data_IF_975685307715
#
_entry.id   IF_975685307715
#
_cell.length_a   1.000
_cell.length_b   1.000
_cell.length_c   1.000
_cell.angle_alpha   90.00
_cell.angle_beta   90.00
_cell.angle_gamma   90.00
#
_symmetry.space_group_name_H-M   'P 1'
#
loop_
_entity.id
_entity.type
_entity.pdbx_description
1 polymer ?
#
# COMPACT_ATOMS: atom_id res chain seq x y z
N UNK A 1 0.89 24.45 6.05
CA UNK A 1 2.43 24.26 6.77
C UNK A 1 2.41 24.17 8.23
N UNK A 2 2.71 22.62 8.89
CA UNK A 2 2.23 22.40 10.01
C UNK A 2 4.09 22.71 10.46
N UNK A 3 4.07 23.96 11.53
CA UNK A 3 5.26 23.98 12.20
C UNK A 3 5.56 23.07 13.34
N UNK A 4 6.60 22.68 13.89
CA UNK A 4 6.88 22.18 15.03
C UNK A 4 5.87 21.97 16.56
N UNK A 5 4.74 21.05 16.19
CA UNK A 5 4.43 20.56 17.63
C UNK A 5 5.04 18.63 17.56
N UNK A 6 6.21 18.90 18.52
CA UNK A 6 6.95 17.63 18.76
C UNK A 6 6.21 16.78 19.96
N UNK A 7 5.05 16.67 19.50
CA UNK A 7 3.98 16.30 20.64
C UNK A 7 3.21 14.74 20.08
N UNK A 8 3.44 13.84 21.58
CA UNK A 8 2.68 12.44 20.77
C UNK A 8 1.45 12.44 20.80
N UNK A 9 0.82 11.76 19.80
CA UNK A 9 -0.50 11.19 19.83
C UNK A 9 -0.27 9.91 19.00
N UNK A 10 -1.95 9.54 19.14
CA UNK A 10 -2.42 8.07 18.53
C UNK A 10 -2.94 8.71 17.13
N UNK A 11 -2.98 7.91 16.18
CA UNK A 11 -3.60 7.73 14.97
C UNK A 11 -5.00 6.73 14.95
N UNK A 12 -6.12 7.39 15.59
CA UNK A 12 -7.30 6.62 15.93
C UNK A 12 -8.04 6.17 14.20
N UNK A 13 -8.46 5.20 14.22
CA UNK A 13 -9.37 5.04 12.94
C UNK A 13 -10.85 5.51 13.36
N UNK A 14 -11.60 6.76 13.17
CA UNK A 14 -12.73 6.89 13.26
C UNK A 14 -14.15 5.92 13.20
N UNK A 15 -13.89 4.86 12.31
CA UNK A 15 -14.44 3.61 12.01
C UNK A 15 -14.61 2.56 12.91
N UNK A 16 -13.36 2.54 13.42
CA UNK A 16 -13.44 1.37 14.37
C UNK A 16 -12.86 1.63 15.65
N UNK A 17 -12.42 2.60 16.44
CA UNK A 17 -11.78 3.49 17.35
C UNK A 17 -10.12 2.91 17.49
N UNK A 18 -9.71 2.03 17.17
CA UNK A 18 -8.41 1.00 16.93
C UNK A 18 -7.20 2.36 16.19
N UNK A 19 -6.25 1.97 16.97
CA UNK A 19 -4.90 2.57 16.89
C UNK A 19 -3.94 2.27 15.98
N UNK A 20 -3.51 2.93 15.00
CA UNK A 20 -2.28 2.45 14.50
C UNK A 20 -0.84 2.54 15.23
N UNK A 21 -0.35 1.41 15.40
CA UNK A 21 0.41 0.55 16.17
C UNK A 21 2.10 0.08 15.17
N UNK A 22 2.78 0.18 15.67
CA UNK A 22 3.84 -1.19 15.26
C UNK A 22 3.50 -2.28 15.74
N UNK A 23 3.62 -3.63 15.04
CA UNK A 23 3.46 -5.11 15.28
C UNK A 23 3.99 -5.26 16.51
N UNK A 24 3.26 -5.21 17.21
CA UNK A 24 3.60 -6.01 18.97
C UNK A 24 4.71 -7.39 19.13
N UNK A 25 4.05 -8.34 18.06
CA UNK A 25 5.00 -9.53 17.87
C UNK A 25 6.42 -9.38 17.97
N UNK A 26 7.06 -8.10 17.55
CA UNK A 26 8.39 -8.11 17.59
C UNK A 26 8.78 -7.58 18.85
N UNK A 27 8.46 -7.43 19.83
CA UNK A 27 9.25 -6.99 21.69
C UNK A 27 8.94 -8.50 21.92
N UNK A 28 7.68 -9.28 22.10
CA UNK A 28 7.57 -10.41 22.42
C UNK A 28 8.60 -11.31 22.03
N UNK A 29 8.77 -11.37 20.83
CA UNK A 29 10.15 -12.26 19.75
C UNK A 29 11.44 -11.97 19.91
N UNK A 30 11.37 -10.73 19.97
CA UNK A 30 12.84 -10.42 20.47
C UNK A 30 13.07 -9.86 18.44
N UNK A 31 12.50 -9.89 17.90
CA UNK A 31 13.02 -9.57 16.35
C UNK A 31 12.82 -8.34 15.94
N UNK A 32 13.82 -7.83 15.10
CA UNK A 32 14.31 -6.06 14.83
C UNK A 32 13.12 -5.74 13.64
N UNK A 33 12.63 -4.07 14.01
CA UNK A 33 11.47 -3.30 13.93
C UNK A 33 11.29 -3.05 12.71
N UNK A 34 13.02 -3.41 11.68
CA UNK A 34 13.25 -2.86 10.95
C UNK A 34 12.52 -3.25 9.47
N UNK A 35 11.57 -2.89 9.18
CA UNK A 35 10.89 -3.52 7.92
C UNK A 35 9.39 -4.19 8.22
N UNK A 36 9.03 -4.06 9.37
CA UNK A 36 7.86 -4.62 10.10
C UNK A 36 6.70 -4.23 9.47
N UNK A 37 5.68 -5.13 9.57
CA UNK A 37 4.60 -4.38 9.11
C UNK A 37 4.12 -3.44 9.95
N UNK A 38 3.49 -2.74 9.77
CA UNK A 38 2.36 -1.49 10.56
C UNK A 38 1.24 -1.97 10.55
N UNK A 39 0.06 -2.09 11.63
CA UNK A 39 -0.99 -2.41 11.66
C UNK A 39 -1.65 -1.81 12.58
N UNK A 40 -3.29 -2.13 12.90
CA UNK A 40 -4.25 -1.53 13.58
C UNK A 40 -4.64 -2.14 14.75
N UNK A 41 -4.99 -1.75 15.69
CA UNK A 41 -4.67 -2.41 16.77
C UNK A 41 -5.97 -1.61 18.08
N UNK A 42 -6.66 -2.87 18.59
CA UNK A 42 -7.47 -2.09 19.78
C UNK A 42 -6.37 -1.59 20.90
N UNK A 43 -6.40 0.19 21.04
CA UNK A 43 -5.34 0.46 21.88
C UNK A 43 -4.90 -0.18 23.22
N UNK A 44 -3.57 -0.15 23.59
CA UNK A 44 -3.06 -0.26 24.61
C UNK A 44 -2.33 0.77 25.56
N UNK A 45 -2.28 1.97 25.09
CA UNK A 45 -1.46 3.10 25.56
C UNK A 45 -0.29 2.92 25.61
N UNK A 46 0.55 1.97 24.61
CA UNK A 46 2.05 1.62 24.81
C UNK A 46 2.77 2.77 23.71
N UNK A 47 3.97 2.75 24.28
CA UNK A 47 4.82 3.57 23.25
C UNK A 47 5.13 2.88 21.51
N UNK A 48 4.42 2.07 21.56
CA UNK A 48 4.40 1.61 20.21
C UNK A 48 3.33 1.69 19.10
N UNK A 49 2.35 2.67 19.92
CA UNK A 49 1.30 3.65 19.22
C UNK A 49 1.25 4.74 19.74
N UNK A 50 1.69 5.29 20.02
CA UNK A 50 2.58 6.75 19.82
C UNK A 50 3.42 7.06 18.79
N UNK A 51 3.20 8.38 18.33
CA UNK A 51 3.76 8.87 17.06
C UNK A 51 3.48 10.20 17.00
N UNK A 52 5.00 10.95 16.16
CA UNK A 52 4.85 12.52 16.26
C UNK A 52 5.26 12.81 15.11
N UNK A 53 5.15 13.86 14.95
CA UNK A 53 5.40 15.06 12.89
C UNK A 53 6.78 15.10 13.13
N UNK A 54 7.89 14.51 12.81
CA UNK A 54 8.87 14.85 12.05
C UNK A 54 8.95 15.69 11.00
N UNK A 55 8.59 17.26 10.59
CA UNK A 55 8.65 17.77 10.04
C UNK A 55 7.22 16.93 8.54
N UNK A 56 7.59 16.49 8.03
CA UNK A 56 6.60 15.71 6.88
C UNK A 56 7.00 14.22 7.06
N UNK A 57 7.87 13.68 8.12
CA UNK A 57 7.64 12.29 8.36
C UNK A 57 6.67 12.16 10.00
N UNK A 58 6.25 10.91 9.80
CA UNK A 58 5.32 10.19 10.86
C UNK A 58 6.20 9.21 11.38
N UNK A 59 6.75 9.42 12.83
CA UNK A 59 8.21 8.80 13.65
C UNK A 59 7.14 8.27 14.51
N UNK A 60 7.56 7.00 15.25
CA UNK A 60 7.03 6.34 16.04
C UNK A 60 7.73 6.61 17.62
N UNK A 61 7.49 6.39 18.62
CA UNK A 61 8.21 6.25 20.07
C UNK A 61 8.82 5.68 20.64
N UNK A 62 8.45 4.14 20.31
CA UNK A 62 8.95 3.19 21.03
C UNK A 62 10.68 2.66 19.83
N UNK A 63 10.43 3.26 18.79
CA UNK A 63 11.47 2.68 17.71
C UNK A 63 12.10 3.97 16.97
N UNK A 64 11.90 5.00 17.32
CA UNK A 64 12.33 5.64 16.68
C UNK A 64 12.44 5.92 15.10
N UNK A 65 12.17 4.63 14.61
CA UNK A 65 11.71 4.87 13.10
C UNK A 65 10.56 5.39 12.13
N UNK A 66 10.50 5.47 11.10
CA UNK A 66 9.27 6.33 10.57
C UNK A 66 8.43 5.08 9.35
N UNK A 67 7.33 5.69 9.26
CA UNK A 67 6.31 4.97 8.40
C UNK A 67 7.23 5.45 6.81
N UNK A 68 7.04 4.07 6.28
CA UNK A 68 7.91 3.67 4.87
C UNK A 68 6.84 2.96 4.01
N UNK A 69 6.54 3.54 2.93
CA UNK A 69 5.99 2.52 1.67
C UNK A 69 6.96 1.59 1.01
N UNK A 70 6.56 0.38 2.01
CA UNK A 70 7.44 -1.13 1.55
C UNK A 70 8.00 -1.09 -0.11
N UNK A 71 9.55 -0.98 -0.12
CA UNK A 71 10.20 -1.02 -1.39
C UNK A 71 10.17 0.20 -1.94
N UNK A 72 9.43 1.04 -1.47
CA UNK A 72 9.76 2.85 -2.34
C UNK A 72 8.84 2.54 -3.52
N UNK A 73 7.87 1.44 -3.69
CA UNK A 73 6.93 1.33 -5.09
C UNK A 73 5.48 1.31 -4.57
N UNK A 74 4.43 2.10 -4.97
CA UNK A 74 2.96 2.09 -5.06
C UNK A 74 2.53 0.55 -5.92
N UNK A 75 2.12 -0.35 -5.39
CA UNK A 75 1.26 -1.22 -6.08
C UNK A 75 -0.15 -1.46 -6.25
N UNK A 76 -0.71 -1.73 -7.37
CA UNK A 76 -1.95 -1.43 -7.47
C UNK A 76 -2.26 -3.28 -7.22
N UNK A 77 -1.56 -3.88 -7.75
CA UNK A 77 -2.07 -5.69 -8.13
C UNK A 77 -1.77 -6.06 -6.59
N UNK A 78 -1.10 -5.53 -5.87
CA UNK A 78 -0.69 -6.45 -4.29
C UNK A 78 -1.14 -5.07 -3.50
N UNK A 79 -1.04 -5.07 -2.02
CA UNK A 79 -1.34 -4.28 -1.03
C UNK A 79 -0.02 -3.45 -0.85
N UNK A 80 0.20 -2.25 -1.22
CA UNK A 80 1.29 -1.16 -0.50
C UNK A 80 0.71 -1.05 0.54
N UNK A 81 1.36 -2.08 1.21
CA UNK A 81 2.16 -2.25 2.50
C UNK A 81 2.89 -1.31 3.22
N UNK A 82 2.55 -0.71 4.05
CA UNK A 82 3.32 0.41 5.04
C UNK A 82 4.60 -0.11 5.76
N UNK A 83 5.89 -0.18 6.16
CA UNK A 83 6.13 -0.65 6.95
C UNK A 83 7.35 0.11 7.76
N UNK A 84 7.79 0.39 8.76
CA UNK A 84 8.85 0.81 9.89
C UNK A 84 10.46 0.68 8.99
N UNK A 85 11.08 1.92 8.37
CA UNK A 85 12.04 2.44 8.26
C UNK A 85 13.16 3.45 8.47
N UNK A 86 14.32 3.05 8.90
CA UNK A 86 15.05 4.62 9.04
C UNK A 86 14.88 6.03 8.32
N UNK A 87 14.52 6.67 8.69
CA UNK A 87 14.76 8.14 8.29
C UNK A 87 15.72 8.40 7.35
N UNK A 88 15.39 8.61 5.89
CA UNK A 88 16.05 9.08 4.84
C UNK A 88 16.14 10.69 4.89
N UNK A 89 17.25 10.72 4.05
CA UNK A 89 17.58 12.24 3.65
C UNK A 89 16.84 12.66 2.67
N UNK A 90 15.96 13.61 2.89
CA UNK A 90 14.82 14.34 2.02
C UNK A 90 14.60 14.24 0.56
N UNK A 91 15.93 14.40 -0.25
CA UNK A 91 16.26 14.40 -1.49
C UNK A 91 15.98 12.68 -2.01
N UNK A 92 15.76 11.96 -0.81
CA UNK A 92 15.37 10.10 -1.44
C UNK A 92 14.67 9.75 -0.19
N UNK A 93 13.37 10.44 0.12
CA UNK A 93 12.80 10.13 1.39
C UNK A 93 11.38 10.34 0.66
N UNK A 94 10.93 10.61 -0.65
CA UNK A 94 9.94 10.10 -0.91
C UNK A 94 8.99 9.32 -0.94
N UNK A 95 9.06 8.21 -0.45
CA UNK A 95 8.17 7.25 0.12
C UNK A 95 7.62 6.96 1.51
N UNK A 96 8.08 8.45 2.61
CA UNK A 96 8.32 8.39 3.82
C UNK A 96 8.06 10.00 4.18
N UNK A 97 7.27 10.41 2.42
CA UNK A 97 6.80 11.99 3.13
C UNK A 97 5.29 11.49 2.85
N UNK A 98 4.57 12.26 4.25
CA UNK A 98 3.08 12.60 4.91
C UNK A 98 2.82 13.22 4.64
N UNK A 99 1.37 13.70 3.90
CA UNK A 99 0.61 15.12 4.45
C UNK A 99 -0.67 14.54 4.79
N UNK A 100 -1.63 15.30 5.37
CA UNK A 100 -2.92 15.53 6.07
C UNK A 100 -3.89 16.78 5.53
N UNK A 101 -4.77 16.00 4.91
CA UNK A 101 -5.69 16.82 4.24
C UNK A 101 -7.53 16.62 4.92
N UNK A 102 -8.00 17.13 5.25
CA UNK A 102 -9.95 16.98 5.35
C UNK A 102 -10.41 15.94 4.79
N UNK A 103 -11.29 15.25 4.74
CA UNK A 103 -11.92 14.54 4.65
C UNK A 103 -12.82 15.25 3.45
N UNK A 104 -13.16 14.86 2.45
CA UNK A 104 -14.49 15.60 1.61
C UNK A 104 -15.94 15.64 2.13
N UNK A 105 -16.43 16.47 2.50
CA UNK A 105 -17.63 16.50 3.15
C UNK A 105 -18.64 15.70 2.37
N UNK A 106 -18.89 14.21 2.63
CA UNK A 106 -19.68 13.29 2.10
C UNK A 106 -21.34 13.72 2.82
N UNK A 107 -22.16 13.86 1.14
CA UNK A 107 -22.86 14.64 1.72
C UNK A 107 -24.75 13.95 2.69
N UNK A 108 -23.88 12.46 3.27
CA UNK A 108 -25.02 11.44 3.63
C UNK A 108 -25.08 10.69 5.17
N UNK A 109 -24.94 12.03 5.96
CA UNK A 109 -25.09 11.59 7.09
C UNK A 109 -25.52 12.67 8.24
N UNK A 110 -26.81 12.05 8.75
CA UNK A 110 -27.36 13.82 9.36
C UNK A 110 -26.69 13.16 10.76
N UNK A 111 -26.86 14.65 11.64
CA UNK A 111 -25.79 14.92 12.64
C UNK A 111 -25.69 13.96 13.67
N UNK A 112 -24.69 13.23 14.18
CA UNK A 112 -23.99 12.42 15.27
C UNK A 112 -22.87 13.34 16.28
N UNK A 113 -23.75 14.08 17.25
CA UNK A 113 -23.30 14.81 18.33
C UNK A 113 -22.05 15.49 18.13
N UNK A 114 -22.40 16.68 18.41
CA UNK A 114 -21.59 18.19 17.88
C UNK A 114 -20.58 18.23 19.25
N UNK A 115 -19.57 17.21 19.55
CA UNK A 115 -18.60 17.54 19.75
C UNK A 115 -17.30 16.43 19.48
N UNK A 116 -17.19 15.80 18.37
CA UNK A 116 -16.42 15.46 17.80
C UNK A 116 -16.65 16.42 16.28
N UNK A 117 -15.46 16.74 15.85
CA UNK A 117 -15.75 16.99 14.51
C UNK A 117 -15.52 15.93 13.17
N UNK A 118 -16.63 16.05 12.86
CA UNK A 118 -17.93 15.51 12.31
C UNK A 118 -16.77 14.57 10.60
N UNK A 119 -15.47 15.27 10.77
CA UNK A 119 -14.69 14.64 9.52
C UNK A 119 -13.73 14.39 10.06
N UNK A 120 -13.32 13.12 10.06
CA UNK A 120 -11.38 12.98 10.45
C UNK A 120 -10.86 13.04 8.69
N UNK A 121 -9.33 13.18 9.25
CA UNK A 121 -8.30 13.56 8.38
C UNK A 121 -7.71 12.62 7.47
N UNK A 122 -7.87 12.38 6.23
CA UNK A 122 -6.67 11.84 5.33
C UNK A 122 -5.24 11.77 5.71
N UNK A 123 -4.87 11.00 5.32
CA UNK A 123 -3.25 11.05 5.47
C UNK A 123 -2.97 10.36 4.08
N UNK A 124 -2.05 11.15 3.48
CA UNK A 124 -1.68 10.98 2.00
C UNK A 124 0.17 10.52 1.85
N UNK A 125 0.05 9.95 0.80
CA UNK A 125 1.75 9.92 0.19
C UNK A 125 2.01 11.47 -0.04
N UNK A 126 3.34 12.33 0.23
CA UNK A 126 3.07 13.49 -0.65
C UNK A 126 3.72 13.12 -2.09
N UNK A 127 4.18 11.68 -1.97
CA UNK A 127 4.80 11.86 -3.68
C UNK A 127 3.78 11.03 -4.87
N UNK A 128 2.32 10.87 -3.83
CA UNK A 128 0.93 10.64 -5.41
C UNK A 128 0.24 11.24 -3.74
N UNK A 129 -0.69 12.39 -3.85
CA UNK A 129 -1.21 12.97 -3.17
C UNK A 129 -3.13 12.18 -3.50
N UNK A 130 -3.07 11.34 -4.67
CA UNK A 130 -4.25 10.42 -4.47
C UNK A 130 -4.30 9.06 -3.94
N UNK A 131 -2.65 8.85 -2.98
CA UNK A 131 -2.60 7.69 -2.38
C UNK A 131 -2.84 7.52 -0.85
N UNK A 132 -3.80 7.45 -0.24
CA UNK A 132 -3.84 7.44 1.17
C UNK A 132 -3.92 6.41 2.45
N UNK A 133 -3.82 6.40 3.26
CA UNK A 133 -3.57 5.27 4.25
C UNK A 133 -5.04 4.64 4.89
N UNK A 134 -5.22 3.24 4.68
CA UNK A 134 -6.32 2.52 4.90
C UNK A 134 -5.76 1.31 5.81
N UNK A 135 -6.69 0.89 6.48
CA UNK A 135 -6.75 -0.44 6.76
C UNK A 135 -7.50 -1.66 6.27
N UNK A 136 -6.54 -2.98 6.34
CA UNK A 136 -7.36 -3.77 5.83
C UNK A 136 -7.26 -5.09 6.63
N UNK A 137 -7.74 -5.99 6.95
CA UNK A 137 -7.60 -7.26 8.15
C UNK A 137 -7.01 -6.77 9.15
N UNK A 138 -6.92 -5.34 9.45
CA UNK A 138 -5.80 -4.72 10.32
C UNK A 138 -4.58 -4.51 10.27
N UNK A 139 -4.11 -4.49 8.94
CA UNK A 139 -2.93 -4.10 8.38
C UNK A 139 -2.88 -2.90 8.08
N UNK A 140 -2.02 -1.99 8.08
CA UNK A 140 -2.06 -0.46 7.71
C UNK A 140 -1.38 -0.55 6.11
N UNK A 141 -2.26 -0.25 5.03
CA UNK A 141 -2.36 -0.08 3.68
C UNK A 141 -2.12 1.23 3.20
N UNK A 142 -1.09 1.28 2.08
CA UNK A 142 -1.71 2.67 1.27
C UNK A 142 -2.54 1.99 -0.21
N UNK A 143 -3.61 3.05 -0.57
CA UNK A 143 -4.54 2.33 -1.50
C UNK A 143 -5.14 3.88 -2.49
N UNK A 144 -5.04 3.78 -3.63
CA UNK A 144 -5.46 4.87 -4.43
C UNK A 144 -6.72 5.32 -3.68
N UNK A 145 -7.20 6.70 -3.64
CA UNK A 145 -8.50 7.21 -3.21
C UNK A 145 -9.61 7.58 -4.82
N UNK A 146 -10.41 6.16 -4.48
CA UNK A 146 -11.78 5.94 -5.54
C UNK A 146 -12.98 7.28 -5.26
N UNK A 147 -13.66 7.60 -5.67
CA UNK A 147 -14.43 8.88 -5.71
C UNK A 147 -15.78 7.80 -4.96
N UNK A 148 -16.19 6.56 -5.57
CA UNK A 148 -17.28 5.95 -5.49
C UNK A 148 -17.12 5.06 -3.89
N UNK A 149 -15.84 5.01 -3.41
CA UNK A 149 -15.30 3.41 -2.32
C UNK A 149 -15.49 4.63 -0.43
N UNK A 150 -15.80 3.78 0.19
CA UNK A 150 -15.69 4.54 1.57
C UNK A 150 -14.16 4.40 2.29
N UNK A 151 -13.32 5.42 1.94
CA UNK A 151 -12.38 5.58 2.51
C UNK A 151 -11.87 5.92 3.93
N UNK A 152 -10.98 5.24 4.81
CA UNK A 152 -10.91 5.67 5.61
C UNK A 152 -9.95 6.44 6.40
N UNK A 153 -10.54 7.51 7.50
CA UNK A 153 -10.15 8.73 7.83
C UNK A 153 -9.94 7.98 9.90
N UNK A 154 -8.70 9.60 9.99
CA UNK A 154 -8.06 9.40 10.99
C UNK A 154 -8.13 10.36 12.02
N UNK A 155 -8.52 10.33 13.53
CA UNK A 155 -8.04 11.16 14.26
C UNK A 155 -6.93 11.11 14.56
N UNK A 156 -6.15 12.35 15.23
CA UNK A 156 -4.89 13.02 16.09
C UNK A 156 -5.32 12.83 17.91
N UNK A 157 -5.23 11.43 18.89
CA UNK A 157 -5.61 12.20 19.97
C UNK A 157 -3.97 11.92 20.53
N UNK A 158 -3.93 13.16 21.38
CA UNK A 158 -3.05 13.78 22.29
C UNK A 158 -2.50 12.63 23.11
N UNK A 159 -1.63 11.90 23.78
CA UNK A 159 -1.17 11.33 24.67
C UNK A 159 -1.80 11.54 25.71
N UNK A 160 -1.61 12.72 26.47
CA UNK A 160 -2.76 13.33 27.88
C UNK A 160 -4.22 12.99 27.78
N UNK A 161 -4.57 12.61 26.84
CA UNK A 161 -6.38 13.28 25.93
C UNK A 161 -6.57 11.53 26.11
N UNK A 162 -6.12 10.13 26.27
CA UNK A 162 -6.61 9.22 25.83
C UNK A 162 -7.20 8.64 26.80
N UNK A 163 -8.35 8.75 27.21
CA UNK A 163 -9.37 7.92 27.90
C UNK A 163 -9.07 6.31 27.68
N UNK A 164 -8.72 5.43 28.48
CA UNK A 164 -8.55 4.22 28.50
C UNK A 164 -10.29 4.34 28.60
N UNK A 165 -10.87 3.35 27.72
CA UNK A 165 -12.04 2.40 27.85
C UNK A 165 -12.48 1.79 28.60
N UNK A 166 -12.94 1.98 29.85
CA UNK A 166 -13.18 0.76 31.03
C UNK A 166 -13.60 -0.73 31.08
N UNK A 167 -12.59 -1.21 29.86
CA UNK A 167 -13.40 -2.96 29.66
C UNK A 167 -13.12 -4.30 30.73
N UNK A 168 -13.23 -4.23 31.47
CA UNK A 168 -13.49 -5.53 32.91
C UNK A 168 -11.86 -6.03 32.82
N UNK A 169 -11.39 -5.73 33.99
CA UNK A 169 -10.52 -6.76 34.30
C UNK A 169 -11.36 -7.88 35.68
N UNK A 170 -10.81 -9.01 35.80
CA UNK A 170 -10.77 -9.25 37.69
C UNK A 170 -9.65 -10.14 37.76
N UNK A 171 -8.95 -10.12 39.15
CA UNK A 171 -7.48 -9.98 39.50
C UNK A 171 -7.08 -11.20 40.28
N UNK A 172 -5.83 -11.21 40.09
CA UNK A 172 -5.45 -11.94 41.05
C UNK A 172 -4.55 -13.38 40.78
N UNK A 173 -3.52 -14.31 40.68
CA UNK A 173 -2.62 -14.14 42.03
C UNK A 173 -1.24 -14.00 41.27
N UNK A 174 -0.40 -13.88 42.70
CA UNK A 174 1.36 -14.23 42.09
C UNK A 174 1.36 -15.51 42.77
N UNK A 175 3.18 -16.09 42.10
CA UNK A 175 3.83 -17.09 42.67
C UNK A 175 5.07 -17.49 41.81
N UNK A 176 5.74 -16.90 41.53
CA UNK A 176 7.68 -17.77 42.35
C UNK A 176 7.88 -18.70 42.15
N UNK A 177 9.05 -18.28 40.99
CA UNK A 177 10.40 -19.49 41.20
C UNK A 177 11.39 -19.53 42.45
N UNK A 178 11.58 -21.06 42.12
CA UNK A 178 13.17 -21.32 42.30
C UNK A 178 13.96 -22.27 41.17
N UNK A 179 15.01 -21.98 40.83
CA UNK A 179 16.01 -22.41 40.46
C UNK A 179 16.54 -23.68 39.87
N UNK A 180 17.35 -23.63 39.10
CA UNK A 180 18.30 -24.66 37.97
C UNK A 180 18.97 -25.64 39.10
N UNK A 181 19.76 -26.45 38.75
CA UNK A 181 20.41 -26.58 37.74
C UNK A 181 20.68 -27.80 36.60
N UNK A 182 21.20 -27.86 35.53
CA UNK A 182 21.59 -29.46 34.86
C UNK A 182 22.35 -28.80 33.80
N UNK A 183 23.70 -29.14 33.80
CA UNK A 183 24.83 -29.35 32.80
C UNK A 183 25.01 -29.87 31.23
N UNK A 184 25.44 -29.24 30.96
CA UNK A 184 26.22 -29.59 29.46
C UNK A 184 25.27 -30.12 28.30
N UNK A 185 26.29 -30.21 26.98
CA UNK A 185 27.67 -29.85 26.40
C UNK A 185 27.59 -30.36 24.91
N UNK A 186 28.71 -29.04 24.27
CA UNK A 186 29.30 -29.20 23.02
C UNK A 186 28.79 -28.70 21.79
N UNK A 187 29.11 -28.57 20.68
CA UNK A 187 30.33 -28.20 20.42
C UNK A 187 30.87 -26.81 19.42
N UNK A 188 31.86 -26.29 19.81
CA UNK A 188 32.05 -24.76 18.29
C UNK A 188 32.88 -25.70 17.62
N UNK A 189 32.85 -25.32 16.14
CA UNK A 189 33.25 -25.46 15.31
C UNK A 189 33.66 -23.82 14.08
N UNK A 190 34.70 -24.03 14.10
CA UNK A 190 35.75 -23.17 12.78
C UNK A 190 35.01 -22.74 11.79
N UNK A 191 35.54 -21.33 11.47
CA UNK A 191 35.28 -20.16 10.38
C UNK A 191 36.31 -20.43 9.04
N UNK A 192 35.90 -19.79 8.13
CA UNK A 192 36.87 -19.77 7.04
C UNK A 192 36.45 -20.69 6.02
N UNK A 193 36.15 -20.12 4.44
CA UNK A 193 37.13 -20.13 3.41
C UNK A 193 36.42 -18.69 2.41
N UNK A 194 37.22 -19.13 1.52
CA UNK A 194 38.25 -17.56 0.76
C UNK A 194 37.43 -17.04 -0.43
N UNK A 195 37.96 -15.75 -1.01
CA UNK A 195 37.27 -15.50 -2.35
C UNK A 195 37.44 -16.25 -3.52
N UNK A 196 36.89 -15.65 -4.25
CA UNK A 196 37.04 -15.73 -6.02
C UNK A 196 36.50 -14.47 -6.67
N UNK A 197 37.53 -14.13 -7.70
CA UNK A 197 37.50 -12.79 -7.97
C UNK A 197 37.97 -12.84 -9.66
N UNK A 198 36.53 -11.83 -10.46
CA UNK A 198 37.51 -11.67 -11.82
C UNK A 198 36.06 -11.71 -12.94
N UNK A 199 36.35 -10.83 -13.74
CA UNK A 199 35.33 -10.35 -14.98
C UNK A 199 35.28 -9.09 -15.01
N UNK A 200 35.40 -8.41 -16.31
CA UNK A 200 35.64 -6.65 -17.21
C UNK A 200 34.70 -7.31 -18.34
N UNK A 201 34.00 -6.35 -19.07
CA UNK A 201 33.20 -5.10 -19.38
C UNK A 201 32.15 -5.21 -20.35
N UNK A 202 31.69 -4.05 -21.00
CA UNK A 202 31.69 -2.85 -20.56
C UNK A 202 29.99 -1.88 -20.71
N UNK A 203 30.08 -1.09 -19.97
CA UNK A 203 29.11 0.01 -19.88
C UNK A 203 27.63 0.10 -21.29
N UNK A 204 26.66 0.25 -20.51
CA UNK A 204 25.56 0.92 -21.55
C UNK A 204 24.77 1.88 -20.40
N UNK A 205 24.59 3.23 -20.85
CA UNK A 205 24.35 4.37 -20.13
C UNK A 205 22.88 4.11 -19.78
N UNK A 206 22.55 3.89 -18.79
CA UNK A 206 21.49 3.85 -17.90
C UNK A 206 20.91 5.06 -17.84
N UNK A 207 20.34 6.04 -18.78
CA UNK A 207 19.55 7.52 -18.25
C UNK A 207 18.69 7.60 -17.70
N UNK A 208 18.67 8.46 -16.77
CA UNK A 208 17.51 8.58 -15.44
C UNK A 208 16.42 8.26 -15.68
N UNK A 209 15.60 6.86 -15.56
CA UNK A 209 14.79 6.68 -14.94
C UNK A 209 13.54 7.76 -14.18
N UNK A 210 13.54 8.45 -14.27
CA UNK A 210 12.73 9.37 -13.50
C UNK A 210 11.22 9.15 -13.41
N UNK A 211 10.37 8.95 -12.60
CA UNK A 211 9.30 8.71 -12.28
C UNK A 211 8.27 8.60 -13.56
N UNK A 212 8.86 7.41 -14.09
CA UNK A 212 7.45 6.48 -15.47
C UNK A 212 6.30 6.68 -15.05
N UNK A 213 4.97 7.51 -14.79
CA UNK A 213 4.27 6.97 -14.86
C UNK A 213 3.70 5.55 -15.43
N UNK A 214 3.53 4.88 -15.41
CA UNK A 214 3.39 3.22 -15.44
C UNK A 214 1.86 3.00 -16.08
N UNK A 215 1.26 3.81 -15.87
CA UNK A 215 -0.16 4.04 -16.72
C UNK A 215 -0.58 5.13 -17.36
N UNK A 216 0.52 5.67 -18.12
CA UNK A 216 0.24 6.63 -18.91
C UNK A 216 -0.32 5.97 -20.21
N UNK A 217 -0.75 6.64 -21.46
CA UNK A 217 -1.54 6.03 -22.40
C UNK A 217 -0.17 5.85 -23.56
N UNK A 218 0.67 6.04 -23.66
CA UNK A 218 1.66 5.39 -23.68
C UNK A 218 2.31 3.77 -23.65
N UNK A 219 2.44 3.82 -22.29
CA UNK A 219 2.75 2.40 -21.66
C UNK A 219 1.95 1.60 -22.08
N UNK A 220 0.23 1.93 -22.10
CA UNK A 220 -0.72 0.91 -22.82
C UNK A 220 -0.14 0.85 -24.36
N UNK A 221 0.02 1.46 -24.91
CA UNK A 221 0.25 1.37 -26.77
C UNK A 221 1.91 0.32 -26.57
N UNK A 222 2.79 0.83 -25.85
CA UNK A 222 3.90 0.15 -26.08
C UNK A 222 3.70 -1.44 -26.27
N UNK A 223 3.09 -2.06 -24.44
CA UNK A 223 2.51 -3.22 -24.67
C UNK A 223 2.18 -4.06 -25.79
N UNK A 224 0.51 -2.85 -26.22
CA UNK A 224 -0.09 -3.21 -27.59
C UNK A 224 0.53 -3.52 -28.87
N UNK A 225 1.49 -2.66 -29.36
CA UNK A 225 2.19 -2.76 -30.50
C UNK A 225 3.42 -4.25 -30.05
N UNK A 226 3.71 -4.27 -28.89
CA UNK A 226 5.18 -5.42 -28.45
C UNK A 226 3.87 -6.85 -28.66
N UNK A 227 2.80 -7.00 -28.36
CA UNK A 227 2.05 -8.03 -28.17
C UNK A 227 1.48 -8.38 -29.97
N UNK A 228 0.70 -7.41 -30.28
CA UNK A 228 -0.33 -7.51 -31.75
C UNK A 228 0.75 -7.36 -32.70
N UNK A 229 1.61 -6.50 -33.07
CA UNK A 229 2.39 -6.32 -34.15
C UNK A 229 3.51 -6.81 -34.27
N UNK A 230 4.29 -7.17 -33.04
CA UNK A 230 5.97 -7.53 -32.79
C UNK A 230 6.37 -9.04 -32.79
N UNK A 231 4.48 -9.37 -32.24
CA UNK A 231 4.37 -10.46 -31.69
C UNK A 231 5.41 -11.41 -30.29
N UNK A 232 5.84 -10.37 -29.63
CA UNK A 232 6.65 -10.63 -28.54
C UNK A 232 6.30 -11.37 -27.57
N UNK A 233 6.55 -12.52 -27.32
CA UNK A 233 6.39 -13.53 -26.33
C UNK A 233 7.44 -14.24 -25.33
N UNK A 234 7.50 -13.01 -24.84
CA UNK A 234 8.86 -12.98 -23.74
C UNK A 234 7.94 -11.39 -23.13
N UNK A 235 6.44 -11.54 -22.89
CA UNK A 235 5.86 -10.06 -22.06
C UNK A 235 5.76 -10.53 -21.02
N UNK A 236 5.71 -9.97 -20.12
CA UNK A 236 5.38 -10.55 -18.54
C UNK A 236 3.75 -10.14 -18.55
N UNK A 237 3.14 -10.96 -17.56
CA UNK A 237 1.62 -11.29 -17.42
C UNK A 237 1.07 -9.61 -17.34
N UNK A 238 1.20 -8.87 -16.89
CA UNK A 238 1.23 -7.46 -16.93
C UNK A 238 1.20 -6.94 -17.80
N UNK A 239 2.15 -6.98 -18.98
CA UNK A 239 2.33 -6.27 -20.27
C UNK A 239 0.99 -6.80 -21.14
N UNK A 240 1.37 -8.27 -20.91
CA UNK A 240 -0.11 -8.96 -21.46
C UNK A 240 -1.29 -8.33 -21.00
N UNK A 241 -1.23 -8.03 -19.75
CA UNK A 241 -2.81 -7.58 -19.96
C UNK A 241 -3.31 -6.17 -19.59
N UNK A 242 -2.05 -5.46 -20.13
CA UNK A 242 -2.43 -4.28 -20.38
C UNK A 242 -2.40 -4.10 -22.26
N UNK A 243 -2.01 -4.92 -22.96
CA UNK A 243 -2.22 -5.15 -23.97
C UNK A 243 -3.51 -5.52 -24.52
N UNK A 244 -3.67 -6.73 -23.76
CA UNK A 244 -5.41 -6.80 -24.12
C UNK A 244 -6.62 -5.71 -23.72
N UNK A 245 -5.88 -5.29 -22.62
CA UNK A 245 -6.69 -3.84 -22.02
C UNK A 245 -7.38 -3.41 -22.85
N UNK A 246 -6.21 -2.50 -23.36
CA UNK A 246 -5.69 -1.76 -24.84
C UNK A 246 -6.57 -1.59 -26.00
N UNK A 247 -6.06 -3.09 -26.34
CA UNK A 247 -7.02 -3.65 -27.81
C UNK A 247 -8.48 -3.39 -27.69
N UNK A 248 -8.98 -3.77 -26.15
CA UNK A 248 -10.37 -4.31 -26.07
C UNK A 248 -10.82 -2.53 -26.01
N UNK A 249 -10.37 -1.85 -25.22
CA UNK A 249 -10.92 0.06 -25.19
C UNK A 249 -10.97 0.27 -26.45
N UNK A 250 -9.36 0.19 -26.97
CA UNK A 250 -9.63 0.71 -28.60
C UNK A 250 -10.62 -0.21 -29.57
N UNK A 251 -10.96 -1.03 -29.93
CA UNK A 251 -12.37 -1.61 -30.46
C UNK A 251 -13.80 -1.31 -29.96
N UNK A 252 -13.77 -0.96 -28.72
CA UNK A 252 -15.16 -0.71 -28.21
C UNK A 252 -15.12 1.02 -28.76
N UNK A 253 -14.06 1.76 -28.72
CA UNK A 253 -14.37 3.28 -28.45
C UNK A 253 -14.44 3.11 -30.27
N UNK A 254 -13.82 2.67 -31.13
CA UNK A 254 -14.66 2.45 -32.37
C UNK A 254 -15.89 2.41 -32.66
N UNK A 255 -16.58 1.87 -31.72
CA UNK A 255 -17.90 0.97 -31.75
C UNK A 255 -19.03 2.30 -31.48
N UNK A 256 -18.64 3.20 -31.16
CA UNK A 256 -20.13 4.17 -30.82
C UNK A 256 -20.31 3.47 -29.11
N UNK A 257 -20.13 2.12 -28.84
CA UNK A 257 -20.75 1.35 -28.00
C UNK A 257 -20.69 2.02 -26.48
N UNK A 258 -20.12 2.69 -25.95
CA UNK A 258 -19.83 3.18 -24.24
C UNK A 258 -20.17 4.38 -23.94
N UNK A 259 -21.46 4.41 -24.12
CA UNK A 259 -21.75 5.88 -23.37
C UNK A 259 -21.34 6.28 -21.67
N UNK A 260 -20.50 7.36 -20.91
CA UNK A 260 -20.49 7.43 -19.53
C UNK A 260 -21.10 6.83 -18.44
N UNK A 261 -22.20 6.57 -18.81
CA UNK A 261 -23.02 5.85 -17.58
C UNK A 261 -24.19 4.90 -17.92
N UNK A 262 -23.66 3.89 -19.26
CA UNK A 262 -23.87 2.46 -19.70
C UNK A 262 -23.27 1.51 -19.05
N UNK A 263 -23.89 0.98 -17.42
CA UNK A 263 -22.72 0.01 -16.76
C UNK A 263 -23.27 -1.20 -17.29
N UNK A 264 -23.72 -1.22 -18.33
CA UNK A 264 -23.98 -2.39 -18.79
C UNK A 264 -23.16 -2.84 -20.04
N UNK A 265 -22.85 -1.77 -20.91
CA UNK A 265 -21.97 -1.18 -21.94
C UNK A 265 -20.27 -1.46 -21.14
N UNK A 266 -20.01 -0.85 -19.81
CA UNK A 266 -19.09 -1.10 -18.89
C UNK A 266 -19.00 -2.88 -18.44
N UNK A 267 -19.75 -3.92 -18.66
CA UNK A 267 -19.63 -5.17 -17.77
C UNK A 267 -19.63 -5.75 -19.39
N UNK A 268 -19.87 -5.57 -20.60
CA UNK A 268 -19.77 -6.05 -21.77
C UNK A 268 -18.35 -6.02 -22.19
N UNK A 269 -17.50 -4.80 -22.16
CA UNK A 269 -16.27 -5.02 -22.55
C UNK A 269 -15.36 -5.73 -21.19
N UNK A 270 -15.61 -5.42 -20.30
CA UNK A 270 -14.74 -6.43 -19.17
C UNK A 270 -14.89 -7.62 -19.49
N UNK A 271 -15.99 -8.62 -19.78
CA UNK A 271 -16.13 -9.37 -19.93
C UNK A 271 -15.93 -10.40 -21.78
N UNK A 272 -15.38 -8.99 -22.58
CA UNK A 272 -15.58 -9.23 -24.05
C UNK A 272 -13.52 -9.22 -23.61
N UNK A 273 -13.24 -8.81 -23.05
CA UNK A 273 -11.43 -8.65 -23.23
C UNK A 273 -10.98 -9.85 -21.98
N UNK A 274 -11.72 -10.12 -21.14
CA UNK A 274 -11.01 -11.47 -20.53
C UNK A 274 -11.32 -12.50 -21.56
N UNK A 275 -12.39 -12.45 -22.19
CA UNK A 275 -12.53 -13.52 -23.22
C UNK A 275 -11.51 -13.88 -24.32
N UNK A 276 -11.02 -12.17 -24.65
CA UNK A 276 -9.78 -11.87 -25.44
C UNK A 276 -8.67 -12.71 -25.04
N UNK A 277 -8.62 -12.34 -23.23
CA UNK A 277 -6.83 -12.89 -22.37
C UNK A 277 -7.49 -14.41 -22.74
N UNK A 278 -8.48 -15.18 -22.55
CA UNK A 278 -8.60 -16.24 -22.06
C UNK A 278 -8.37 -17.04 -23.64
N UNK A 279 -8.47 -16.50 -24.86
CA UNK A 279 -7.72 -16.85 -26.30
C UNK A 279 -6.78 -16.58 -26.48
N UNK A 280 -5.95 -15.89 -25.79
CA UNK A 280 -4.42 -15.69 -25.75
C UNK A 280 -4.05 -16.90 -25.11
N UNK A 281 -4.02 -17.02 -23.84
CA UNK A 281 -3.60 -17.76 -22.83
C UNK A 281 -3.96 -19.17 -23.41
N UNK A 282 -4.78 -19.69 -24.05
CA UNK A 282 -5.04 -20.60 -24.39
C UNK A 282 -4.07 -20.86 -25.43
N UNK A 283 -3.43 -20.41 -26.58
CA UNK A 283 -3.07 -20.69 -27.69
C UNK A 283 -1.78 -20.43 -26.89
N UNK A 284 -1.53 -20.01 -26.00
CA UNK A 284 0.42 -19.99 -25.08
C UNK A 284 0.56 -21.13 -23.96
N UNK A 285 -0.15 -21.87 -23.77
CA UNK A 285 -0.48 -23.03 -22.61
C UNK A 285 -0.17 -22.54 -21.56
N UNK A 286 -0.43 -21.29 -20.87
CA UNK A 286 0.10 -20.50 -19.97
C UNK A 286 -1.14 -20.38 -18.64
N UNK A 287 -1.72 -22.07 -18.43
CA UNK A 287 -2.82 -21.80 -17.20
C UNK A 287 -2.70 -21.30 -15.80
N UNK A 288 -0.94 -21.56 -15.26
CA UNK A 288 -0.62 -20.92 -14.19
C UNK A 288 -0.49 -19.44 -13.89
N UNK A 289 -0.69 -18.55 -15.37
CA UNK A 289 -0.66 -17.05 -15.09
C UNK A 289 -2.16 -16.37 -15.30
N UNK A 290 -2.87 -17.26 -15.78
CA UNK A 290 -4.44 -17.08 -16.16
C UNK A 290 -5.32 -16.18 -15.23
N UNK A 291 -5.57 -16.56 -13.93
CA UNK A 291 -6.72 -15.60 -12.91
C UNK A 291 -5.72 -14.33 -12.57
N UNK A 292 -4.17 -14.66 -12.70
CA UNK A 292 -3.67 -13.09 -12.63
C UNK A 292 -4.07 -12.58 -13.90
N UNK A 293 -3.82 -12.36 -15.21
CA UNK A 293 -4.05 -11.74 -16.48
C UNK A 293 -5.24 -11.83 -16.62
N UNK A 294 -6.84 -12.34 -15.79
CA UNK A 294 -7.83 -11.94 -16.28
C UNK A 294 -8.12 -10.77 -15.17
N UNK A 295 -7.71 -10.64 -13.74
CA UNK A 295 -7.88 -10.01 -12.75
C UNK A 295 -6.92 -8.78 -13.38
N UNK A 296 -5.71 -8.58 -13.85
CA UNK A 296 -5.37 -7.41 -14.07
C UNK A 296 -5.21 -6.72 -15.19
N UNK A 297 -6.41 -8.00 -16.58
CA UNK A 297 -7.20 -6.79 -17.46
C UNK A 297 -8.22 -6.60 -17.13
N UNK A 298 -9.19 -7.07 -16.54
CA UNK A 298 -10.55 -5.76 -16.02
C UNK A 298 -10.08 -4.86 -15.19
N UNK A 299 -8.92 -4.81 -14.16
CA UNK A 299 -8.15 -3.76 -13.63
C UNK A 299 -7.78 -2.77 -14.68
N UNK A 300 -6.85 -3.27 -15.41
CA UNK A 300 -6.76 -2.11 -16.81
C UNK A 300 -7.96 -1.59 -17.57
N UNK A 301 -9.09 -2.12 -18.15
CA UNK A 301 -10.32 -1.59 -18.47
C UNK A 301 -10.66 -0.44 -17.81
N UNK A 302 -10.97 -0.41 -16.53
CA UNK A 302 -11.64 0.34 -15.26
C UNK A 302 -10.50 1.49 -15.99
N UNK A 303 -9.47 1.55 -15.63
CA UNK A 303 -7.99 2.70 -15.73
C UNK A 303 -8.61 3.12 -17.32
N UNK A 304 -8.64 2.66 -17.70
CA UNK A 304 -8.50 3.52 -19.86
C UNK A 304 -9.90 3.67 -19.20
N UNK A 305 -11.17 3.41 -18.84
CA UNK A 305 -12.38 3.35 -19.28
C UNK A 305 -12.67 5.71 -18.24
N UNK A 306 -11.87 5.66 -17.04
CA UNK A 306 -11.52 6.67 -16.37
C UNK A 306 -10.54 7.80 -17.10
N UNK A 307 -9.61 7.35 -17.53
CA UNK A 307 -8.85 7.98 -18.56
C UNK A 307 -9.91 8.81 -19.46
N UNK A 308 -10.75 8.26 -20.29
CA UNK A 308 -11.76 8.43 -21.49
C UNK A 308 -12.45 10.08 -20.78
N UNK A 309 -13.76 9.50 -19.33
CA UNK A 309 -14.37 10.26 -18.84
C UNK A 309 -13.52 11.97 -19.00
N UNK A 310 -11.98 11.65 -18.17
CA UNK A 310 -11.15 12.96 -17.59
C UNK A 310 -10.60 13.93 -18.99
N UNK A 311 -11.13 13.37 -20.69
CA UNK A 311 -10.41 13.77 -21.32
C UNK A 311 -11.57 13.97 -22.82
N UNK A 312 -12.86 14.16 -22.32
CA UNK A 312 -14.03 13.59 -22.89
C UNK A 312 -14.23 15.31 -22.69
#
# INVERSE_FOLDING_TARGET
MNTENNAWFYIQSTKTGKVIAVDRHIKSEGLVPLRSQVRVYTPHQTSDELWTWDGQFIRNKATDLVLDIRKGRLRLIEDTEICLYDKKPLDKASNQLWGVRDAPATTTTPAASPLLSPQGKLIYSISNTDWILTQDEGKLLLHPQEPLMPYDTWDWIAEDSFIPSLSSSPPTTADCDPATPGLSSSVASSCEFDYHQGGLSPARKRGSQGSVSYYSMDGFKDCYERLYKENDTHLSDKAISMAVAYDSWLSASTADYIKEKDELGRIQLLNQAEQKALDLLSKHHQDHHKETILHLTGRYINILLDHKVHSS
#
